data_IF_770169001080
#
_entry.id   IF_770169001080
#
_cell.length_a   1.000
_cell.length_b   1.000
_cell.length_c   1.000
_cell.angle_alpha   90.00
_cell.angle_beta   90.00
_cell.angle_gamma   90.00
#
_symmetry.space_group_name_H-M   'P 1'
#
loop_
_entity.id
_entity.type
_entity.pdbx_description
1 polymer ?
#
# COMPACT_ATOMS: atom_id res chain seq x y z
N UNK A 1 -3.21 43.65 -52.34
CA UNK A 1 -2.19 43.14 -52.27
C UNK A 1 -2.37 41.99 -50.62
N UNK A 2 -3.00 41.15 -50.85
CA UNK A 2 -3.37 40.57 -49.43
C UNK A 2 -2.46 39.37 -49.28
N UNK A 3 -1.95 39.11 -48.37
CA UNK A 3 -1.68 37.83 -47.36
C UNK A 3 -1.86 37.77 -45.78
N UNK A 4 -2.35 36.52 -44.91
CA UNK A 4 -3.03 36.54 -44.24
C UNK A 4 -3.04 36.58 -42.51
N UNK A 5 -3.50 36.38 -41.82
CA UNK A 5 -3.75 36.16 -40.35
C UNK A 5 -2.78 34.71 -39.68
N UNK A 6 -1.74 34.96 -38.79
CA UNK A 6 -1.60 33.68 -38.19
C UNK A 6 -1.97 33.98 -36.75
N UNK A 7 -2.63 33.17 -36.26
CA UNK A 7 -3.49 32.11 -35.32
C UNK A 7 -2.30 32.12 -34.47
N UNK A 8 -2.38 32.46 -32.94
CA UNK A 8 -1.48 31.63 -32.24
C UNK A 8 -2.56 31.32 -30.93
N UNK A 9 -2.02 29.95 -31.81
CA UNK A 9 -2.76 28.73 -30.87
C UNK A 9 -2.13 28.44 -29.55
N UNK A 10 -3.00 28.60 -28.53
CA UNK A 10 -2.65 28.18 -27.16
C UNK A 10 -1.65 26.60 -27.03
N UNK A 11 -0.60 26.87 -26.47
CA UNK A 11 0.08 25.31 -25.40
C UNK A 11 -0.70 24.85 -24.90
N UNK A 12 -1.09 23.53 -25.27
CA UNK A 12 -1.49 22.36 -24.78
C UNK A 12 -0.79 22.11 -23.42
N UNK A 13 -1.53 22.13 -22.25
CA UNK A 13 -0.87 21.53 -21.11
C UNK A 13 -0.85 19.86 -21.19
N UNK A 14 0.73 19.52 -21.68
CA UNK A 14 0.66 18.22 -21.21
C UNK A 14 1.41 17.92 -19.79
N UNK A 15 0.77 17.17 -19.03
CA UNK A 15 1.25 16.86 -17.79
C UNK A 15 2.85 16.45 -17.70
N UNK A 16 3.19 16.94 -16.48
CA UNK A 16 4.90 17.52 -16.16
C UNK A 16 5.21 16.01 -16.31
N UNK A 17 4.82 14.84 -15.83
CA UNK A 17 5.23 13.23 -15.99
C UNK A 17 5.81 12.46 -17.16
N UNK A 18 5.51 13.64 -18.01
CA UNK A 18 6.00 13.27 -19.75
C UNK A 18 7.62 13.65 -19.97
N UNK A 19 8.43 14.17 -19.21
CA UNK A 19 9.47 14.66 -20.12
C UNK A 19 10.72 14.66 -18.89
N UNK A 20 11.54 13.45 -18.23
CA UNK A 20 12.56 13.08 -17.88
C UNK A 20 13.41 12.05 -18.65
N UNK A 21 14.05 12.53 -19.86
CA UNK A 21 15.17 11.36 -20.47
C UNK A 21 16.30 11.59 -19.47
N UNK A 22 16.49 10.05 -18.88
CA UNK A 22 17.45 9.61 -17.99
C UNK A 22 18.81 9.54 -18.81
N UNK A 23 19.53 10.68 -19.22
CA UNK A 23 21.38 10.06 -19.24
C UNK A 23 21.52 9.28 -18.43
N UNK A 24 21.91 7.92 -19.08
CA UNK A 24 22.81 6.61 -18.40
C UNK A 24 23.88 7.20 -18.68
N UNK A 25 25.30 7.51 -17.39
CA UNK A 25 26.10 7.46 -17.52
C UNK A 25 27.24 6.23 -17.55
N UNK A 26 27.15 6.00 -18.54
CA UNK A 26 27.99 4.33 -18.50
C UNK A 26 29.58 4.04 -17.74
N UNK A 27 29.69 2.94 -16.74
CA UNK A 27 30.99 2.86 -16.38
C UNK A 27 31.27 1.67 -16.61
N UNK A 28 31.67 1.50 -17.82
CA UNK A 28 32.02 -0.11 -18.09
C UNK A 28 33.47 -0.32 -17.23
N UNK A 29 33.29 -1.28 -16.73
CA UNK A 29 34.62 -2.01 -16.03
C UNK A 29 34.41 -3.40 -15.32
N UNK A 30 34.78 -4.63 -16.06
CA UNK A 30 35.60 -6.25 -15.98
C UNK A 30 33.82 -7.09 -15.73
N UNK A 31 33.73 -7.91 -16.86
CA UNK A 31 33.00 -9.03 -17.15
C UNK A 31 33.40 -10.08 -16.13
N UNK A 32 32.18 -10.63 -15.67
CA UNK A 32 32.63 -12.44 -15.51
C UNK A 32 30.86 -12.75 -16.73
N UNK A 33 31.12 -13.62 -17.42
CA UNK A 33 30.06 -14.01 -18.30
C UNK A 33 29.38 -15.69 -17.12
N UNK A 34 27.90 -15.08 -17.00
CA UNK A 34 27.89 -16.52 -15.92
C UNK A 34 25.76 -15.98 -16.88
N UNK A 35 25.94 -17.22 -17.71
CA UNK A 35 25.13 -17.57 -18.08
C UNK A 35 23.59 -17.24 -17.59
N UNK A 36 22.12 -17.52 -19.26
CA UNK A 36 20.77 -17.24 -18.95
C UNK A 36 20.64 -18.39 -18.08
N UNK A 37 19.57 -18.20 -17.17
CA UNK A 37 18.69 -18.85 -16.38
C UNK A 37 17.31 -18.11 -16.11
N UNK A 38 16.28 -18.27 -17.35
CA UNK A 38 14.73 -17.95 -17.46
C UNK A 38 14.52 -18.89 -15.82
N UNK A 39 13.63 -18.15 -15.33
CA UNK A 39 13.14 -19.22 -14.31
C UNK A 39 12.25 -19.82 -14.63
N UNK A 40 12.74 -21.55 -15.02
CA UNK A 40 11.69 -22.50 -15.54
C UNK A 40 10.47 -23.12 -14.42
N UNK A 41 9.49 -21.75 -14.39
CA UNK A 41 8.06 -22.18 -13.62
C UNK A 41 7.05 -21.86 -14.15
N UNK A 42 7.13 -22.61 -15.54
CA UNK A 42 5.62 -22.93 -17.09
C UNK A 42 6.05 -24.16 -16.90
N UNK A 43 6.18 -25.05 -16.51
CA UNK A 43 5.65 -26.28 -17.16
C UNK A 43 4.44 -26.79 -16.34
N UNK A 44 3.62 -27.04 -17.97
CA UNK A 44 1.90 -27.39 -17.77
C UNK A 44 1.99 -28.72 -17.52
N UNK A 45 1.22 -29.36 -16.41
CA UNK A 45 0.80 -30.83 -17.05
C UNK A 45 -0.43 -30.80 -15.26
N UNK A 46 -0.90 -32.13 -15.28
CA UNK A 46 -2.27 -31.88 -15.15
C UNK A 46 -3.18 -32.07 -14.14
N UNK A 47 -4.63 -31.55 -14.51
CA UNK A 47 -5.32 -30.51 -13.41
C UNK A 47 -5.25 -32.15 -11.92
N UNK A 48 -5.28 -31.21 -10.52
CA UNK A 48 -5.61 -31.72 -9.48
C UNK A 48 -6.87 -31.94 -9.26
N UNK A 49 -7.33 -32.60 -8.91
CA UNK A 49 -8.80 -33.48 -8.70
C UNK A 49 -9.31 -32.58 -7.22
N UNK A 50 -11.10 -31.64 -7.17
CA UNK A 50 -10.39 -30.66 -6.10
C UNK A 50 -10.83 -31.19 -5.06
N UNK A 51 -10.14 -31.33 -3.71
CA UNK A 51 -10.21 -31.59 -2.41
C UNK A 51 -11.14 -30.41 -2.14
N UNK A 52 -12.71 -31.27 -1.87
CA UNK A 52 -13.57 -30.51 -1.36
C UNK A 52 -13.03 -30.22 0.44
N UNK A 53 -12.63 -29.69 0.88
CA UNK A 53 -12.32 -29.43 2.30
C UNK A 53 -13.53 -28.91 2.66
N UNK A 54 -14.69 -29.33 2.96
CA UNK A 54 -15.62 -28.71 3.68
C UNK A 54 -14.99 -28.33 4.76
N UNK A 55 -15.08 -26.82 5.00
CA UNK A 55 -14.71 -25.91 6.42
C UNK A 55 -16.65 -25.83 6.81
N UNK A 56 -17.13 -26.03 7.54
CA UNK A 56 -18.38 -25.82 8.25
C UNK A 56 -17.84 -24.67 9.32
N UNK A 57 -17.41 -23.60 8.57
CA UNK A 57 -17.06 -22.55 9.58
C UNK A 57 -18.35 -21.69 9.20
N UNK A 58 -19.40 -21.30 10.52
CA UNK A 58 -20.43 -20.57 10.36
C UNK A 58 -20.07 -18.94 9.63
N UNK A 59 -20.86 -19.21 8.65
CA UNK A 59 -20.62 -17.70 7.89
C UNK A 59 -21.85 -17.33 8.05
N UNK A 60 -21.51 -16.32 9.29
CA UNK A 60 -22.04 -15.03 9.84
C UNK A 60 -22.07 -14.20 8.97
N UNK A 61 -23.06 -13.74 8.15
CA UNK A 61 -23.45 -13.07 7.01
C UNK A 61 -22.77 -11.76 7.51
N UNK A 62 -21.62 -11.66 6.64
CA UNK A 62 -21.19 -10.22 6.36
C UNK A 62 -22.19 -9.13 6.05
N UNK A 63 -22.57 -8.59 6.42
CA UNK A 63 -23.45 -7.86 6.28
C UNK A 63 -22.99 -6.71 5.58
N UNK A 64 -23.72 -6.02 4.21
CA UNK A 64 -23.57 -5.36 3.39
C UNK A 64 -21.89 -4.22 3.80
N UNK A 65 -21.26 -3.81 2.63
CA UNK A 65 -20.37 -3.65 2.64
C UNK A 65 -20.72 -1.99 3.21
N UNK A 66 -20.33 -1.27 4.06
CA UNK A 66 -20.62 0.10 4.77
C UNK A 66 -20.07 0.72 3.60
N UNK A 67 -20.84 2.07 3.34
CA UNK A 67 -20.69 2.96 2.57
C UNK A 67 -19.62 4.20 3.55
N UNK A 68 -18.83 4.52 2.67
CA UNK A 68 -17.98 5.44 3.15
C UNK A 68 -17.66 6.76 2.79
N UNK A 69 -18.56 7.86 3.29
CA UNK A 69 -18.15 9.20 2.74
C UNK A 69 -16.82 9.77 3.13
N UNK A 70 -16.42 10.24 1.89
CA UNK A 70 -14.84 10.58 2.44
C UNK A 70 -14.81 12.52 2.35
N UNK A 71 -16.61 12.92 2.90
CA UNK A 71 -16.45 14.09 3.16
C UNK A 71 -15.80 14.35 3.97
N UNK A 72 -14.83 15.58 4.66
CA UNK A 72 -14.09 16.20 5.66
C UNK A 72 -13.20 15.45 5.70
N UNK A 73 -12.62 14.36 4.48
CA UNK A 73 -11.49 13.67 4.38
C UNK A 73 -10.66 14.68 3.70
N UNK A 74 -8.96 14.86 4.10
CA UNK A 74 -8.18 15.61 3.37
C UNK A 74 -7.10 14.12 3.17
N UNK A 75 -6.11 14.47 2.21
CA UNK A 75 -5.14 13.68 1.77
C UNK A 75 -4.12 14.67 1.58
N UNK A 76 -3.11 14.22 2.49
CA UNK A 76 -2.00 15.03 2.89
C UNK A 76 -0.82 14.17 2.41
N UNK A 77 0.71 14.51 1.87
CA UNK A 77 1.82 14.09 1.61
C UNK A 77 2.91 13.21 3.09
N UNK A 78 2.56 12.05 2.60
CA UNK A 78 3.68 11.59 4.03
C UNK A 78 4.66 10.99 2.79
N UNK A 79 5.98 11.65 2.56
CA UNK A 79 6.88 10.95 1.82
C UNK A 79 6.81 10.46 0.51
N UNK A 80 5.61 11.18 0.15
CA UNK A 80 5.91 10.68 -1.60
C UNK A 80 4.32 10.00 -1.85
N UNK A 81 3.55 9.27 -0.77
CA UNK A 81 2.11 8.70 -0.58
C UNK A 81 1.18 9.38 0.27
N UNK A 82 0.00 9.74 -0.23
CA UNK A 82 -1.14 10.71 0.25
C UNK A 82 -1.86 9.24 0.98
N UNK A 83 -1.54 10.09 2.59
CA UNK A 83 -2.56 9.34 3.43
C UNK A 83 -3.71 10.16 3.53
N UNK A 84 -5.28 9.79 4.08
CA UNK A 84 -6.06 9.91 4.03
C UNK A 84 -6.07 10.56 6.00
N UNK A 85 -6.71 11.79 6.12
CA UNK A 85 -7.37 12.05 7.34
C UNK A 85 -8.11 12.66 7.87
N UNK A 86 -8.80 12.74 8.88
CA UNK A 86 -10.03 13.78 9.19
C UNK A 86 -10.13 13.59 10.53
N UNK A 87 -10.73 14.74 10.75
CA UNK A 87 -10.86 15.46 12.58
C UNK A 87 -12.02 14.56 13.01
N UNK A 88 -12.49 13.57 12.46
CA UNK A 88 -13.67 13.05 13.30
C UNK A 88 -13.19 11.32 13.76
N UNK A 89 -12.41 11.08 12.41
CA UNK A 89 -12.26 9.60 12.04
C UNK A 89 -10.83 9.02 12.68
N UNK A 90 -9.51 10.15 12.94
CA UNK A 90 -8.42 10.45 12.74
C UNK A 90 -7.77 10.40 11.48
N UNK A 91 -6.28 10.06 11.86
CA UNK A 91 -5.82 10.06 13.27
C UNK A 91 -5.42 11.02 13.66
N UNK A 92 -5.82 11.59 15.60
CA UNK A 92 -5.99 12.10 16.03
C UNK A 92 -4.45 12.72 16.61
N UNK A 93 -3.38 11.97 16.73
CA UNK A 93 -1.73 11.74 17.28
C UNK A 93 -1.11 11.52 15.46
N UNK A 94 -0.40 12.53 15.64
CA UNK A 94 0.73 12.04 14.65
C UNK A 94 2.01 12.96 14.53
N UNK A 95 2.30 12.69 15.69
CA UNK A 95 4.05 12.89 16.35
C UNK A 95 4.75 11.89 16.01
N UNK A 96 6.15 12.43 15.27
CA UNK A 96 7.45 11.15 15.31
C UNK A 96 6.96 10.62 13.72
N UNK A 97 6.19 11.11 12.79
CA UNK A 97 6.09 10.04 11.29
C UNK A 97 5.13 9.15 12.18
N UNK A 98 4.72 9.25 13.53
CA UNK A 98 3.02 7.92 13.75
C UNK A 98 2.16 8.45 13.61
N UNK A 99 1.09 7.67 13.91
CA UNK A 99 -0.44 8.09 13.45
C UNK A 99 -1.02 7.12 14.53
N UNK A 100 -1.49 7.34 15.21
CA UNK A 100 -2.99 6.87 16.31
C UNK A 100 -3.75 7.52 16.73
N UNK A 101 -4.86 6.69 17.61
CA UNK A 101 -6.02 7.60 17.83
C UNK A 101 -7.04 7.59 17.12
N UNK A 102 -7.41 6.71 15.80
CA UNK A 102 -8.43 5.90 15.52
C UNK A 102 -9.93 5.98 15.78
N UNK A 103 -11.02 6.84 14.98
CA UNK A 103 -12.13 6.45 15.50
C UNK A 103 -13.19 5.45 15.60
N UNK A 104 -13.57 4.36 16.01
CA UNK A 104 -14.63 3.55 15.93
C UNK A 104 -15.24 3.27 15.09
N UNK A 105 -15.47 3.73 14.56
CA UNK A 105 -16.04 3.68 12.62
C UNK A 105 -15.74 3.18 11.85
N UNK A 106 -16.81 3.01 10.47
CA UNK A 106 -15.93 2.04 9.74
C UNK A 106 -14.70 2.77 9.10
N UNK A 107 -14.88 4.31 8.43
CA UNK A 107 -14.23 5.61 8.06
C UNK A 107 -13.10 5.39 9.21
N UNK A 108 -12.45 5.26 10.53
CA UNK A 108 -11.95 5.42 11.12
C UNK A 108 -11.10 4.11 10.97
N UNK A 109 -11.42 2.79 10.78
CA UNK A 109 -10.99 1.95 10.72
C UNK A 109 -10.07 1.43 9.15
N UNK A 110 -10.98 1.93 8.12
CA UNK A 110 -10.44 2.41 7.06
C UNK A 110 -8.71 3.06 6.92
N UNK A 111 -9.15 4.55 7.41
CA UNK A 111 -8.03 5.09 7.64
C UNK A 111 -7.13 4.56 8.45
N UNK A 112 -6.87 3.47 9.39
CA UNK A 112 -6.14 3.04 10.41
C UNK A 112 -5.53 1.99 9.65
N UNK A 113 -6.11 1.39 9.01
CA UNK A 113 -5.61 0.17 8.03
C UNK A 113 -4.62 1.06 7.03
N UNK A 114 -5.06 2.31 6.47
CA UNK A 114 -3.86 2.53 5.63
C UNK A 114 -2.48 3.15 6.26
N UNK A 115 -3.05 3.80 7.64
CA UNK A 115 -1.60 4.46 8.11
C UNK A 115 -1.14 3.33 8.83
N UNK A 116 -1.52 2.22 9.00
CA UNK A 116 -0.75 1.25 9.87
C UNK A 116 0.19 0.33 8.93
N UNK A 117 -0.74 -0.30 7.43
CA UNK A 117 0.28 -1.06 6.64
C UNK A 117 1.30 -0.07 6.50
N UNK A 118 0.68 1.54 5.63
CA UNK A 118 2.01 2.05 5.10
C UNK A 118 3.18 2.36 6.42
N UNK A 119 3.23 2.82 7.45
CA UNK A 119 4.13 3.57 8.54
C UNK A 119 4.67 1.20 8.77
N UNK A 120 4.22 0.49 8.92
CA UNK A 120 4.70 -0.71 8.82
C UNK A 120 5.93 -1.19 7.97
N UNK A 121 5.53 -0.39 7.05
CA UNK A 121 6.90 -0.58 6.07
C UNK A 121 8.30 0.05 6.26
N UNK A 122 9.28 -1.05 5.89
CA UNK A 122 10.96 -0.97 6.19
C UNK A 122 11.31 0.57 5.41
N UNK A 123 10.53 1.07 4.63
CA UNK A 123 11.24 2.22 3.72
C UNK A 123 11.09 3.36 5.06
N UNK A 124 10.42 3.46 5.88
CA UNK A 124 10.20 4.22 6.64
C UNK A 124 11.40 3.99 7.76
N UNK A 125 11.86 3.55 8.18
CA UNK A 125 13.15 3.21 9.00
C UNK A 125 12.79 2.71 10.31
N UNK A 126 13.72 2.39 11.50
CA UNK A 126 13.46 1.86 12.72
C UNK A 126 12.62 2.89 13.55
N UNK A 127 12.89 4.05 13.69
CA UNK A 127 11.91 5.41 14.56
C UNK A 127 10.70 5.25 13.85
N UNK A 128 10.19 4.47 12.96
CA UNK A 128 8.74 4.49 12.20
C UNK A 128 7.83 3.05 12.34
N UNK A 129 8.21 2.19 11.15
CA UNK A 129 7.81 0.64 11.51
C UNK A 129 7.62 0.14 12.84
N UNK A 130 9.38 0.17 13.81
CA UNK A 130 9.17 -0.38 14.97
C UNK A 130 8.23 0.31 15.45
N UNK A 131 8.01 1.72 16.23
CA UNK A 131 6.79 1.65 17.38
C UNK A 131 5.68 1.25 16.66
N UNK A 132 5.00 1.48 14.89
CA UNK A 132 4.07 1.06 14.56
C UNK A 132 3.85 -0.61 14.64
N UNK A 133 4.88 -1.07 14.40
CA UNK A 133 4.81 -2.78 14.78
C UNK A 133 4.01 -3.13 16.07
N UNK A 134 5.15 -2.07 16.82
CA UNK A 134 5.01 -2.58 18.17
C UNK A 134 3.44 -2.05 18.98
N UNK A 135 2.87 -1.02 18.52
CA UNK A 135 1.90 -0.48 19.46
C UNK A 135 0.55 -0.94 18.56
N UNK A 136 0.90 -0.78 17.04
CA UNK A 136 -0.57 -1.28 16.46
C UNK A 136 -0.53 -2.22 15.40
N UNK A 137 0.40 -3.19 15.43
CA UNK A 137 0.23 -4.92 15.13
C UNK A 137 0.06 -6.40 16.05
N UNK A 138 -1.14 -6.65 16.03
CA UNK A 138 -1.12 -7.90 16.90
C UNK A 138 -1.23 -9.22 15.95
N UNK A 139 -1.47 -9.87 16.83
CA UNK A 139 -1.69 -11.72 16.67
C UNK A 139 -0.42 -12.36 16.06
N UNK A 140 -0.71 -13.64 15.75
CA UNK A 140 0.55 -14.59 16.03
C UNK A 140 1.92 -13.97 15.30
N UNK A 141 2.05 -13.67 14.19
CA UNK A 141 2.50 -13.53 13.10
C UNK A 141 3.25 -11.82 13.50
N UNK A 142 3.45 -11.56 14.82
CA UNK A 142 3.56 -9.85 14.72
C UNK A 142 5.18 -9.91 14.92
N UNK A 143 5.74 -10.60 15.64
CA UNK A 143 7.24 -10.98 15.60
C UNK A 143 7.95 -11.13 14.35
N UNK A 144 7.26 -11.72 14.25
CA UNK A 144 7.74 -12.50 12.17
C UNK A 144 7.82 -11.08 10.99
N UNK A 145 6.52 -10.38 11.30
CA UNK A 145 6.69 -9.26 11.01
C UNK A 145 8.12 -8.14 11.34
N UNK A 146 7.81 -8.15 12.53
CA UNK A 146 9.12 -6.94 13.02
C UNK A 146 10.33 -7.55 12.77
N UNK A 147 11.12 -8.61 12.57
CA UNK A 147 11.66 -9.59 12.19
C UNK A 147 12.20 -9.34 10.70
N UNK A 148 11.36 -9.68 9.85
CA UNK A 148 11.50 -9.32 8.10
C UNK A 148 11.42 -8.32 7.91
N UNK A 149 10.67 -7.44 8.65
CA UNK A 149 10.78 -5.96 8.37
C UNK A 149 12.65 -5.19 8.83
N UNK A 150 12.52 -5.22 9.71
CA UNK A 150 14.00 -4.85 10.34
C UNK A 150 15.00 -5.49 9.24
N UNK A 151 15.11 -6.92 9.30
CA UNK A 151 16.10 -7.53 8.11
C UNK A 151 16.33 -7.08 7.04
N UNK A 152 14.93 -7.14 6.23
CA UNK A 152 14.79 -5.90 4.70
C UNK A 152 15.53 -4.78 4.98
N UNK A 153 15.37 -4.09 6.12
CA UNK A 153 15.71 -2.86 6.47
C UNK A 153 17.08 -2.59 6.23
N UNK A 154 17.70 -3.75 7.32
CA UNK A 154 19.18 -3.48 7.30
C UNK A 154 19.77 -3.73 5.90
N UNK A 155 19.15 -4.72 4.92
CA UNK A 155 19.89 -5.38 3.87
C UNK A 155 19.57 -3.81 2.65
N UNK A 156 18.62 -2.99 2.94
CA UNK A 156 18.74 -1.92 1.61
C UNK A 156 18.93 -0.72 2.35
N UNK A 157 19.29 -0.30 3.43
CA UNK A 157 19.72 0.99 4.27
C UNK A 157 21.15 1.30 3.86
N UNK A 158 22.01 0.48 3.27
CA UNK A 158 23.66 0.89 2.94
C UNK A 158 24.34 1.62 4.09
N UNK A 159 24.90 2.54 4.07
CA UNK A 159 25.69 3.74 4.75
C UNK A 159 24.64 4.42 5.61
N UNK A 160 23.60 4.48 5.67
CA UNK A 160 22.40 5.14 6.01
C UNK A 160 22.58 5.00 7.74
N UNK A 161 21.95 5.78 8.49
CA UNK A 161 22.03 5.29 10.20
C UNK A 161 20.85 4.54 10.57
N UNK A 162 20.82 4.15 11.41
CA UNK A 162 19.78 3.46 11.91
C UNK A 162 18.83 4.31 12.06
N UNK A 163 17.22 3.81 12.14
CA UNK A 163 16.24 4.88 11.74
C UNK A 163 15.88 5.67 10.34
N UNK A 164 17.21 5.50 9.52
CA UNK A 164 16.85 6.81 8.51
C UNK A 164 16.07 6.26 7.67
N UNK A 165 15.16 6.97 6.95
CA UNK A 165 14.19 6.52 5.86
C UNK A 165 14.86 6.36 4.71
N UNK A 166 14.57 4.96 3.89
CA UNK A 166 15.13 4.78 2.57
C UNK A 166 14.80 5.51 1.63
N UNK A 167 14.00 6.21 1.32
CA UNK A 167 13.87 7.44 0.30
C UNK A 167 12.57 8.30 0.17
N UNK A 168 11.48 8.22 -1.09
CA UNK A 168 10.12 8.42 -0.83
C UNK A 168 9.90 7.19 -1.31
N UNK A 169 8.14 6.97 -1.09
CA UNK A 169 7.01 6.30 -1.56
C UNK A 169 6.65 6.69 -2.71
N UNK A 170 6.32 5.42 -3.77
CA UNK A 170 6.04 5.59 -4.59
C UNK A 170 5.26 4.84 -4.93
N UNK A 171 3.75 4.30 -3.91
CA UNK A 171 2.90 3.76 -4.35
C UNK A 171 1.92 4.96 -4.08
N UNK A 172 0.89 4.83 -5.25
CA UNK A 172 -0.57 5.18 -4.99
C UNK A 172 -1.49 4.30 -4.15
N UNK A 173 -2.10 4.95 -3.75
CA UNK A 173 -3.14 3.94 -2.94
C UNK A 173 -4.64 4.51 -3.67
N UNK A 174 -5.01 3.56 -4.74
CA UNK A 174 -6.20 4.30 -5.66
C UNK A 174 -7.86 3.65 -4.82
N UNK A 175 -7.77 2.81 -4.41
CA UNK A 175 -9.05 2.29 -3.35
C UNK A 175 -9.14 1.55 -2.24
N UNK A 176 -10.32 1.17 -1.69
CA UNK A 176 -10.64 -0.23 -1.18
C UNK A 176 -11.59 -1.17 -1.33
N UNK A 177 -11.87 -2.32 -0.69
CA UNK A 177 -13.49 -2.83 -0.51
C UNK A 177 -13.23 -3.39 0.38
N UNK A 178 -14.34 -2.89 0.97
CA UNK A 178 -15.26 -3.70 2.68
C UNK A 178 -15.14 -5.31 2.27
N UNK A 179 -14.96 -6.30 3.23
CA UNK A 179 -15.04 -7.85 3.14
C UNK A 179 -15.85 -7.97 4.06
N UNK A 180 -15.61 -7.17 5.47
CA UNK A 180 -17.02 -7.10 6.49
C UNK A 180 -16.45 -6.02 7.66
N UNK A 181 -17.45 -5.86 8.13
CA UNK A 181 -17.34 -4.66 9.11
C UNK A 181 -18.16 -4.88 10.36
N UNK A 182 -17.36 -4.55 11.93
CA UNK A 182 -18.16 -4.12 13.38
C UNK A 182 -17.43 -3.31 13.80
N UNK A 183 -18.18 -3.10 14.81
CA UNK A 183 -17.55 -1.91 15.62
C UNK A 183 -15.98 -2.21 16.04
N UNK A 184 -16.00 -4.15 16.31
CA UNK A 184 -14.85 -4.80 17.33
C UNK A 184 -13.72 -5.17 16.18
N UNK A 185 -14.21 -5.41 14.71
CA UNK A 185 -13.76 -6.08 13.82
C UNK A 185 -13.64 -5.58 12.26
N UNK A 186 -12.86 -5.28 11.68
CA UNK A 186 -12.78 -5.27 10.08
C UNK A 186 -11.93 -5.93 9.24
N UNK A 187 -12.58 -6.05 7.85
CA UNK A 187 -11.22 -6.73 7.22
C UNK A 187 -11.48 -6.37 5.50
N UNK A 188 -10.88 -5.52 4.52
CA UNK A 188 -10.90 -4.53 3.94
C UNK A 188 -9.46 -5.13 2.63
N UNK A 189 -10.12 -5.39 1.44
CA UNK A 189 -8.79 -5.78 0.27
C UNK A 189 -8.67 -3.84 0.00
N UNK A 190 -7.09 -3.50 -0.03
CA UNK A 190 -6.54 -1.97 -0.46
C UNK A 190 -5.99 -2.48 -1.17
N UNK A 191 -6.32 -1.29 -2.14
CA UNK A 191 -5.96 -1.29 -4.08
C UNK A 191 -4.65 -0.64 -4.04
N UNK A 192 -3.55 -0.59 -4.17
CA UNK A 192 -2.43 0.16 -4.42
C UNK A 192 -1.66 -0.42 -6.29
N UNK A 193 -1.45 0.68 -6.34
CA UNK A 193 -0.25 0.86 -8.06
C UNK A 193 1.15 1.66 -7.42
N UNK A 194 1.61 1.03 -8.23
CA UNK A 194 3.45 1.34 -7.77
C UNK A 194 4.06 1.33 -9.70
N UNK A 195 5.30 1.92 -9.80
CA UNK A 195 6.29 1.44 -10.88
C UNK A 195 6.18 -0.37 -11.05
N UNK A 196 6.12 -0.97 -11.75
CA UNK A 196 6.49 -1.87 -12.56
C UNK A 196 7.57 -2.13 -13.33
N UNK A 197 7.46 -3.02 -14.21
CA UNK A 197 9.07 -3.14 -15.39
C UNK A 197 8.78 -2.22 -16.42
N UNK A 198 9.46 -1.83 -17.11
CA UNK A 198 9.31 -0.99 -18.40
C UNK A 198 8.22 -0.11 -18.51
N UNK A 199 7.89 0.80 -17.59
CA UNK A 199 7.05 1.89 -17.18
C UNK A 199 5.25 1.42 -16.99
N UNK A 200 5.20 -0.34 -16.93
CA UNK A 200 3.99 -0.36 -16.64
C UNK A 200 3.66 -0.13 -15.14
N UNK A 201 2.24 0.58 -15.20
CA UNK A 201 1.57 0.68 -13.77
C UNK A 201 1.13 -0.89 -12.93
N UNK A 202 1.77 -1.27 -11.75
CA UNK A 202 1.89 -2.81 -11.43
C UNK A 202 0.27 -2.34 -10.51
N UNK A 203 -0.90 -2.57 -10.33
CA UNK A 203 -1.95 -2.64 -9.08
C UNK A 203 -1.57 -4.07 -8.83
N UNK A 204 -1.90 -4.10 -7.29
CA UNK A 204 -1.75 -5.21 -5.83
C UNK A 204 -2.57 -4.91 -5.44
N UNK A 205 -3.49 -6.09 -5.25
CA UNK A 205 -4.30 -5.84 -3.30
C UNK A 205 -3.76 -6.43 -2.64
N UNK A 206 -4.10 -5.76 -1.16
CA UNK A 206 -3.44 -6.19 0.27
C UNK A 206 -4.85 -6.07 1.37
N UNK A 207 -4.98 -7.63 1.56
CA UNK A 207 -5.81 -7.88 2.63
C UNK A 207 -5.63 -7.24 3.91
N UNK A 208 -5.98 -6.43 4.75
CA UNK A 208 -6.10 -6.20 5.99
C UNK A 208 -6.76 -6.81 6.84
N UNK A 209 -7.26 -7.00 7.92
CA UNK A 209 -7.76 -7.37 9.04
C UNK A 209 -7.26 -6.68 10.17
N UNK A 210 -8.30 -6.03 11.10
CA UNK A 210 -8.15 -5.27 11.96
C UNK A 210 -8.99 -5.30 13.03
N UNK A 211 -8.73 -5.01 14.51
CA UNK A 211 -8.92 -5.36 15.52
C UNK A 211 -9.25 -3.93 16.34
N UNK A 212 -10.24 -3.40 16.87
CA UNK A 212 -10.84 -2.54 17.84
C UNK A 212 -9.96 -3.25 19.27
N UNK A 213 -8.97 -2.56 19.65
CA UNK A 213 -8.49 -2.92 21.08
C UNK A 213 -8.04 -1.63 21.74
N UNK A 214 -8.21 -1.55 23.07
CA UNK A 214 -7.38 -1.04 24.07
C UNK A 214 -7.35 0.88 23.46
N UNK A 215 -8.54 0.89 22.92
CA UNK A 215 -9.22 2.31 22.53
C UNK A 215 -8.98 2.69 21.00
N UNK A 216 -8.06 1.63 20.30
CA UNK A 216 -7.68 1.91 19.04
C UNK A 216 -8.16 0.77 18.34
N UNK A 217 -8.20 0.72 17.12
CA UNK A 217 -7.59 -0.37 16.16
C UNK A 217 -6.13 -0.40 15.70
N UNK A 218 -6.29 -1.81 15.89
CA UNK A 218 -5.02 -2.90 15.38
C UNK A 218 -4.85 -3.28 14.16
N UNK A 219 -3.63 -3.74 13.57
CA UNK A 219 -3.76 -4.67 12.11
C UNK A 219 -3.15 -5.51 13.13
N UNK A 220 -4.06 -6.77 12.40
CA UNK A 220 -3.55 -8.21 12.53
C UNK A 220 -2.32 -8.41 11.39
N UNK A 221 -1.46 -9.05 11.88
CA UNK A 221 0.09 -9.13 11.62
C UNK A 221 -0.44 -10.49 10.10
N UNK A 222 0.29 -10.55 9.20
CA UNK A 222 -0.36 -11.20 7.97
C UNK A 222 0.14 -12.44 7.57
N UNK A 223 -0.29 -13.47 7.57
CA UNK A 223 0.45 -14.88 7.81
C UNK A 223 1.58 -14.85 6.90
N UNK A 224 2.86 -15.12 7.82
CA UNK A 224 3.91 -14.98 7.53
C UNK A 224 5.14 -13.99 7.48
N UNK A 225 4.15 -12.71 8.09
CA UNK A 225 5.20 -11.75 8.48
C UNK A 225 5.42 -10.62 6.97
N UNK A 226 4.67 -10.47 5.82
CA UNK A 226 4.93 -9.85 5.03
C UNK A 226 3.71 -9.48 4.22
N UNK A 227 3.46 -7.97 4.22
CA UNK A 227 2.48 -7.11 3.92
C UNK A 227 2.78 -7.78 2.27
N UNK A 228 3.66 -7.35 1.81
CA UNK A 228 4.23 -7.76 0.43
C UNK A 228 4.39 -9.03 -0.10
N UNK A 229 4.15 -10.00 -0.24
CA UNK A 229 3.63 -11.59 0.22
C UNK A 229 2.33 -11.66 0.61
N UNK A 230 1.59 -11.09 0.79
CA UNK A 230 0.12 -11.11 0.82
C UNK A 230 -0.25 -10.31 -0.94
N UNK A 231 0.26 -9.22 -1.15
CA UNK A 231 -0.32 -8.65 -2.30
C UNK A 231 -0.76 -9.84 -3.79
N UNK A 232 -1.73 -9.43 -4.38
CA UNK A 232 -2.08 -10.09 -5.35
C UNK A 232 -2.66 -9.58 -6.23
N UNK A 233 -1.75 -9.46 -7.59
CA UNK A 233 -2.39 -8.94 -8.82
C UNK A 233 -3.84 -9.06 -9.01
N UNK A 234 -4.45 -8.20 -9.66
CA UNK A 234 -6.19 -7.90 -10.05
C UNK A 234 -6.35 -7.99 -11.20
N UNK A 235 -7.34 -8.08 -12.15
CA UNK A 235 -7.49 -8.20 -13.42
C UNK A 235 -8.90 -7.42 -13.33
N UNK A 236 -9.43 -7.23 -12.58
CA UNK A 236 -10.93 -6.14 -12.48
C UNK A 236 -10.85 -5.26 -11.36
N UNK A 237 -11.58 -4.23 -11.36
CA UNK A 237 -11.56 -3.13 -10.59
C UNK A 237 -13.07 -2.76 -10.00
N UNK A 238 -13.76 -3.94 -10.10
CA UNK A 238 -15.29 -4.24 -9.82
C UNK A 238 -15.25 -4.29 -8.44
N UNK A 239 -16.08 -3.46 -7.95
CA UNK A 239 -16.86 -3.63 -6.58
C UNK A 239 -15.74 -2.63 -5.46
N UNK A 240 -14.74 -2.30 -6.06
CA UNK A 240 -13.69 -1.22 -5.45
C UNK A 240 -14.18 0.28 -5.58
N UNK A 241 -14.26 0.92 -4.07
CA UNK A 241 -14.16 2.18 -4.10
C UNK A 241 -12.78 2.76 -4.68
N UNK A 242 -13.34 3.93 -5.10
CA UNK A 242 -11.91 4.46 -5.71
C UNK A 242 -11.72 5.58 -4.29
N UNK A 243 -10.33 5.44 -4.00
CA UNK A 243 -10.17 7.23 -3.11
C UNK A 243 -10.15 8.54 -4.19
N UNK A 244 -10.50 9.66 -3.21
CA UNK A 244 -10.69 10.98 -3.88
C UNK A 244 -8.86 11.21 -4.42
N UNK A 245 -8.77 11.27 -5.48
CA UNK A 245 -7.94 11.59 -5.97
C UNK A 245 -7.52 12.96 -5.77
N UNK A 246 -6.30 13.46 -4.74
CA UNK A 246 -6.19 15.04 -4.85
C UNK A 246 -6.52 15.86 -5.87
N UNK A 247 -7.22 16.89 -6.04
CA UNK A 247 -7.45 17.73 -6.95
C UNK A 247 -6.32 18.80 -6.68
N UNK A 248 -4.98 18.83 -7.12
CA UNK A 248 -4.43 19.46 -6.97
C UNK A 248 -4.62 20.60 -7.96
#
# INVERSE_FOLDING_TARGET
>A
MSRPSKSMGQPSDVPWWRRRRVIALSVVGGGVLLGMAAPSVFRTDPTPTPVIVRTTADAGQLVSAPQVSFAGVSWRDYHGVLLPYSAQDGPRDTEGDLAAGFARTPRGALLAAVHIAVRAGMQWGTQVFGPTIQRQVIGPDTDVLMDSTRETYEKHRGDRRDGEPLGRGYVALEGFRWLGYSPEAASVDLLSAGPGDSDVTVRAVTRLQLRWQDGDWRVVAPPGGTWAGTAAPIRSLDGYVRFPHGSH
#
